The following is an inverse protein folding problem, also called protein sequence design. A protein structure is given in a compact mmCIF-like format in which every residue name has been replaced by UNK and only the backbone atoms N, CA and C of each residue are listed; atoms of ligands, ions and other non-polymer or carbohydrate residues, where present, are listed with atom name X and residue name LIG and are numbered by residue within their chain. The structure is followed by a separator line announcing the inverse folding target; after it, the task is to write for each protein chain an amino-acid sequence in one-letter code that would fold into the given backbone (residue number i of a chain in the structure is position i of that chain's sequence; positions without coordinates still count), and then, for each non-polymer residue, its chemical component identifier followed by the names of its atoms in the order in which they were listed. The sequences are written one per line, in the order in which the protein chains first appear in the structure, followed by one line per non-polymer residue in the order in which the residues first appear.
data_IF_942652426975
#
_entry.id   IF_942652426975
#
_cell.length_a   1.000
_cell.length_b   1.000
_cell.length_c   1.000
_cell.angle_alpha   90.00
_cell.angle_beta   90.00
_cell.angle_gamma   90.00
#
_symmetry.space_group_name_H-M   'P 1'
#
loop_
_entity.id
_entity.type
_entity.pdbx_description
1 polymer ?
#
# COMPACT_ATOMS: atom_id res chain seq x y z
N UNK A 1 12.43 13.61 18.91
CA UNK A 1 12.18 14.57 18.17
C UNK A 1 11.70 13.77 16.94
N UNK A 2 10.00 14.06 16.54
CA UNK A 2 9.49 13.75 15.71
C UNK A 2 10.66 13.96 13.86
N UNK A 3 11.09 13.15 13.59
CA UNK A 3 11.87 13.23 12.04
C UNK A 3 10.67 13.90 11.02
N UNK A 4 10.33 14.99 10.44
CA UNK A 4 9.79 15.51 9.32
C UNK A 4 10.08 14.46 8.23
N UNK A 5 9.13 13.88 7.60
CA UNK A 5 8.93 13.05 6.51
C UNK A 5 8.42 13.98 5.25
N UNK A 6 8.49 13.95 4.13
CA UNK A 6 7.90 14.48 2.91
C UNK A 6 7.02 13.19 2.11
N UNK A 7 6.07 13.65 1.69
CA UNK A 7 4.87 13.48 0.36
C UNK A 7 5.15 14.01 -0.46
N UNK A 8 5.76 13.30 -1.58
CA UNK A 8 5.84 13.29 -3.20
C UNK A 8 5.61 12.05 -3.74
N UNK A 9 5.18 12.70 -5.44
CA UNK A 9 5.34 12.25 -6.33
C UNK A 9 6.41 11.17 -6.82
N UNK A 10 6.64 9.82 -7.01
CA UNK A 10 7.38 9.33 -7.65
C UNK A 10 8.12 9.39 -8.93
N UNK A 11 9.32 9.44 -8.96
CA UNK A 11 9.84 9.13 -10.38
C UNK A 11 10.57 7.74 -10.59
N UNK A 12 11.32 7.79 -12.06
CA UNK A 12 11.18 6.36 -12.28
C UNK A 12 12.71 6.19 -11.93
N UNK A 13 13.42 7.40 -11.08
CA UNK A 13 15.06 6.82 -10.94
C UNK A 13 14.07 6.60 -9.08
N UNK A 14 13.60 6.33 -8.57
CA UNK A 14 13.09 5.46 -7.60
C UNK A 14 12.24 4.26 -7.11
N UNK A 15 12.31 3.60 -8.47
CA UNK A 15 11.86 2.54 -8.77
C UNK A 15 12.76 1.15 -7.87
N UNK A 16 13.94 1.07 -7.82
CA UNK A 16 14.61 -0.20 -7.11
C UNK A 16 14.29 -0.05 -5.37
N UNK A 17 14.07 1.56 -4.91
CA UNK A 17 13.89 1.38 -3.68
C UNK A 17 12.51 1.17 -3.18
N UNK A 18 11.15 2.02 -4.06
CA UNK A 18 10.23 1.76 -3.73
C UNK A 18 9.82 0.24 -3.95
N UNK A 19 9.97 -0.51 -4.99
CA UNK A 19 10.28 -2.08 -5.31
C UNK A 19 10.68 -2.48 -3.73
N UNK A 20 11.96 -2.58 -3.54
CA UNK A 20 11.69 -3.24 -2.37
C UNK A 20 11.83 -2.73 -0.90
N UNK A 21 10.79 -1.42 -0.45
CA UNK A 21 10.39 -1.20 0.42
C UNK A 21 8.98 -2.24 0.49
N UNK A 22 7.94 -2.42 -0.66
CA UNK A 22 7.28 -3.21 -0.86
C UNK A 22 6.89 -4.51 -0.76
N UNK A 23 8.59 -5.30 -1.14
CA UNK A 23 8.52 -6.34 -0.94
C UNK A 23 9.35 -6.60 0.47
N UNK A 24 9.84 -5.70 1.54
CA UNK A 24 10.00 -5.87 2.73
C UNK A 24 9.11 -5.84 3.98
N UNK A 25 8.00 -4.52 3.55
CA UNK A 25 6.89 -4.71 3.88
C UNK A 25 6.00 -5.98 3.78
N UNK A 26 6.08 -6.39 2.88
CA UNK A 26 5.19 -7.90 2.50
C UNK A 26 5.61 -8.79 3.45
N UNK A 27 6.61 -9.13 3.06
CA UNK A 27 7.54 -10.01 3.90
C UNK A 27 7.65 -9.70 5.39
N UNK A 28 7.55 -8.95 5.78
CA UNK A 28 7.35 -8.55 7.15
C UNK A 28 5.88 -9.63 8.06
N UNK A 29 5.43 -9.74 7.12
CA UNK A 29 4.18 -9.92 7.93
C UNK A 29 4.28 -11.66 7.89
N UNK A 30 4.15 -11.63 9.44
CA UNK A 30 4.20 -13.50 10.08
C UNK A 30 3.40 -14.57 8.73
N UNK A 31 1.96 -14.17 7.99
CA UNK A 31 1.42 -14.84 7.83
C UNK A 31 1.67 -15.05 6.44
N UNK A 32 1.98 -13.84 5.94
CA UNK A 32 2.79 -14.28 4.63
C UNK A 32 3.95 -14.87 4.39
N UNK A 33 5.37 -15.10 5.63
CA UNK A 33 5.89 -15.20 5.54
C UNK A 33 6.11 -16.48 5.61
N UNK A 34 4.91 -17.78 5.83
CA UNK A 34 4.33 -19.11 5.49
C UNK A 34 4.82 -19.48 3.80
N UNK A 35 5.09 -18.85 3.06
CA UNK A 35 5.40 -19.11 1.58
C UNK A 35 6.54 -19.04 1.79
N UNK A 36 7.22 -20.49 0.33
CA UNK A 36 8.38 -20.84 0.10
C UNK A 36 9.21 -20.00 -0.38
N UNK A 37 10.68 -20.17 -1.04
CA UNK A 37 10.83 -19.53 -1.74
C UNK A 37 10.58 -18.82 -3.50
N UNK A 38 10.10 -19.55 -3.78
CA UNK A 38 9.63 -19.29 -4.93
C UNK A 38 8.55 -17.93 -5.01
N UNK A 39 7.87 -18.46 -4.26
CA UNK A 39 7.05 -17.30 -3.61
C UNK A 39 7.63 -16.11 -3.25
N UNK A 40 8.36 -15.89 -2.55
CA UNK A 40 9.23 -14.44 -1.98
C UNK A 40 10.36 -14.13 -3.26
N UNK A 41 10.38 -15.38 -4.20
CA UNK A 41 10.98 -14.28 -5.74
C UNK A 41 10.03 -13.64 -6.24
N UNK A 42 8.45 -15.07 -6.58
CA UNK A 42 8.04 -13.98 -7.72
C UNK A 42 7.13 -12.80 -7.12
N UNK A 43 6.92 -12.84 -5.62
CA UNK A 43 6.18 -11.25 -4.91
C UNK A 43 7.45 -10.02 -4.95
N UNK A 44 8.56 -10.41 -4.99
CA UNK A 44 9.74 -9.63 -5.15
C UNK A 44 9.89 -9.23 -6.56
N UNK A 45 10.20 -9.87 -7.95
CA UNK A 45 9.93 -9.64 -9.10
C UNK A 45 8.26 -8.56 -8.94
N UNK A 46 7.16 -8.57 -8.76
CA UNK A 46 5.89 -8.22 -8.91
C UNK A 46 6.30 -6.71 -8.60
N UNK A 47 6.42 -6.49 -7.66
CA UNK A 47 6.64 -5.27 -6.49
C UNK A 47 7.99 -4.73 -7.43
N UNK A 48 9.10 -5.02 -7.96
CA UNK A 48 9.86 -4.48 -9.22
C UNK A 48 9.25 -4.25 -10.18
N UNK A 49 8.70 -4.65 -10.72
CA UNK A 49 7.81 -4.24 -12.22
C UNK A 49 7.00 -3.40 -12.01
N UNK A 50 6.45 -3.29 -10.73
CA UNK A 50 5.05 -2.29 -10.49
C UNK A 50 5.52 -1.67 -10.64
N UNK A 51 6.80 -1.21 -9.63
CA UNK A 51 7.14 0.35 -9.30
C UNK A 51 8.18 0.18 -10.85
N UNK A 52 8.89 0.00 -11.57
CA UNK A 52 9.40 0.50 -13.29
C UNK A 52 7.96 0.62 -14.29
N UNK A 53 6.93 -0.21 -13.93
CA UNK A 53 5.97 0.42 -14.84
C UNK A 53 4.99 1.04 -14.90
N UNK A 54 4.85 1.62 -13.56
CA UNK A 54 3.29 2.32 -12.63
C UNK A 54 3.78 3.61 -12.22
N UNK A 55 5.12 3.89 -12.17
CA UNK A 55 6.04 5.28 -11.43
C UNK A 55 4.83 5.88 -11.14
N UNK A 56 4.07 6.45 -12.71
CA UNK A 56 3.26 7.82 -12.31
C UNK A 56 2.30 7.55 -11.89
N UNK A 57 1.72 6.43 -11.26
CA UNK A 57 0.78 6.43 -10.05
C UNK A 57 0.78 5.88 -8.80
N UNK A 58 2.01 5.93 -8.33
CA UNK A 58 3.02 6.45 -6.84
C UNK A 58 3.23 7.34 -6.24
N UNK A 59 2.89 7.55 -5.42
CA UNK A 59 3.16 8.80 -4.37
C UNK A 59 3.84 8.08 -3.24
N UNK A 60 5.11 8.71 -2.72
CA UNK A 60 6.21 7.83 -1.81
C UNK A 60 5.93 9.18 -0.33
N UNK A 61 6.58 8.32 0.73
CA UNK A 61 6.91 9.23 1.67
C UNK A 61 8.38 8.72 1.85
N UNK A 62 8.89 9.78 2.08
CA UNK A 62 10.91 10.16 2.16
C UNK A 62 11.07 10.80 3.87
N UNK A 63 11.70 9.86 4.09
CA UNK A 63 12.46 10.31 5.57
C UNK A 63 13.83 10.43 5.44
N UNK A 64 14.50 11.73 5.27
CA UNK A 64 15.79 11.89 5.11
C UNK A 64 15.85 11.55 3.41
N UNK A 65 17.05 10.80 3.05
CA UNK A 65 17.32 10.21 2.07
C UNK A 65 16.69 8.67 1.74
N UNK A 66 15.85 8.54 2.62
CA UNK A 66 15.49 6.93 2.54
C UNK A 66 13.98 6.93 2.35
N UNK A 67 13.33 6.06 1.06
CA UNK A 67 11.69 6.23 0.80
C UNK A 67 11.45 4.93 2.01
N UNK A 68 10.35 5.64 3.25
CA UNK A 68 10.14 4.80 3.93
C UNK A 68 8.44 4.24 3.62
N UNK A 69 8.02 4.37 2.51
CA UNK A 69 6.38 4.04 2.05
C UNK A 69 6.32 4.36 1.19
N UNK A 70 5.07 3.83 0.40
CA UNK A 70 4.14 4.20 -0.73
C UNK A 70 3.10 4.15 -0.65
N UNK A 71 2.12 4.68 -1.45
CA UNK A 71 0.65 4.43 -1.95
C UNK A 71 0.40 4.64 -3.99
N UNK A 72 -0.21 3.94 -3.84
CA UNK A 72 -0.97 4.12 -5.90
C UNK A 72 -2.27 3.70 -5.40
N UNK A 73 -2.55 4.59 -6.96
CA UNK A 73 -3.91 4.11 -7.11
C UNK A 73 -4.01 3.41 -8.82
N UNK A 74 -4.19 2.25 -8.59
CA UNK A 74 -4.16 1.35 -9.85
C UNK A 74 -5.57 0.71 -9.97
N UNK A 75 -6.09 0.68 -11.16
CA UNK A 75 -7.20 -0.39 -11.48
C UNK A 75 -8.85 0.71 -11.90
N UNK A 76 -8.56 1.84 -10.88
CA UNK A 76 -9.90 2.81 -10.92
C UNK A 76 -9.58 4.21 -10.12
N UNK A 77 -9.97 5.25 -10.33
CA UNK A 77 -9.54 6.73 -10.18
C UNK A 77 -10.43 6.23 -8.18
N UNK A 78 -10.90 5.76 -7.63
CA UNK A 78 -11.67 5.91 -6.40
C UNK A 78 -11.16 4.40 -5.73
N UNK A 79 -9.90 3.98 -6.57
CA UNK A 79 -9.32 2.76 -5.73
C UNK A 79 -7.54 2.74 -5.28
N UNK A 80 -7.49 2.39 -3.74
CA UNK A 80 -5.81 2.33 -3.59
C UNK A 80 -5.45 0.83 -3.38
N UNK A 81 -4.88 0.86 -4.45
CA UNK A 81 -4.12 -0.72 -5.07
C UNK A 81 -3.14 -1.22 -3.79
N UNK A 82 -2.32 -0.29 -3.33
CA UNK A 82 -1.37 -0.40 -2.79
C UNK A 82 -1.31 0.34 -1.42
N UNK A 83 -0.78 0.07 -0.26
CA UNK A 83 0.13 0.61 0.59
C UNK A 83 1.41 0.26 1.47
N UNK A 84 2.17 0.42 1.32
CA UNK A 84 3.44 -0.23 1.83
C UNK A 84 4.06 0.77 2.79
N UNK A 85 4.57 0.36 4.04
CA UNK A 85 5.82 1.16 5.22
C UNK A 85 6.64 0.28 4.80
N UNK A 86 7.80 0.73 5.13
CA UNK A 86 8.85 -0.09 5.61
C UNK A 86 8.84 -0.28 7.11
N UNK A 87 9.38 -1.42 7.27
CA UNK A 87 9.11 -2.36 8.81
C UNK A 87 9.95 -1.47 9.72
N UNK A 88 11.04 -0.64 9.24
CA UNK A 88 11.73 0.57 10.13
C UNK A 88 11.23 1.72 10.14
N UNK A 89 10.31 2.01 9.51
CA UNK A 89 9.42 3.49 9.70
C UNK A 89 8.17 3.52 10.13
N UNK A 90 7.85 1.96 10.45
CA UNK A 90 5.83 2.03 11.00
C UNK A 90 6.14 2.77 12.12
N UNK A 91 5.03 3.47 12.23
CA UNK A 91 4.49 3.99 13.96
C UNK A 91 4.86 5.34 13.57
N UNK A 92 4.81 5.70 12.58
CA UNK A 92 5.82 7.40 12.54
C UNK A 92 4.61 8.38 11.72
N UNK A 93 3.55 7.51 11.38
CA UNK A 93 2.34 8.70 10.54
C UNK A 93 2.37 8.85 8.88
N UNK A 94 3.59 7.58 8.95
CA UNK A 94 3.50 7.81 7.40
C UNK A 94 2.59 6.97 6.18
N UNK A 95 1.78 6.11 6.95
CA UNK A 95 0.42 5.43 6.12
C UNK A 95 -0.36 6.02 6.32
N UNK A 96 -0.93 6.99 7.20
CA UNK A 96 -1.52 7.59 7.47
C UNK A 96 -1.90 8.73 6.47
N UNK A 97 -0.65 9.55 6.56
CA UNK A 97 -0.18 10.92 5.72
C UNK A 97 -0.61 10.70 4.25
N UNK A 98 -0.05 9.38 3.85
CA UNK A 98 0.20 8.39 2.22
C UNK A 98 -1.39 8.58 1.98
N UNK A 99 -2.26 7.72 2.46
CA UNK A 99 -3.78 7.82 2.50
C UNK A 99 -4.56 9.30 2.50
N UNK A 100 -4.40 9.84 3.54
CA UNK A 100 -4.64 10.94 3.45
C UNK A 100 -4.37 12.04 2.74
N UNK A 101 -3.18 12.08 1.74
CA UNK A 101 -3.23 12.36 0.64
C UNK A 101 -3.98 12.57 -0.67
N UNK A 102 -3.78 10.88 -0.89
CA UNK A 102 -4.84 10.31 -1.66
C UNK A 102 -6.45 10.82 -1.22
N UNK A 103 -6.94 10.81 -0.25
CA UNK A 103 -8.53 10.97 0.00
C UNK A 103 -8.37 12.54 -0.38
N UNK A 104 -7.25 13.13 -0.55
CA UNK A 104 -7.45 14.95 -0.41
C UNK A 104 -7.67 15.04 -1.91
N UNK A 105 -6.74 14.15 -2.51
CA UNK A 105 -6.56 14.24 -4.17
C UNK A 105 -8.35 14.44 -4.61
N UNK A 106 -8.58 12.77 -4.51
CA UNK A 106 -9.92 11.76 -4.85
C UNK A 106 -11.46 13.33 -4.41
N UNK A 107 -11.39 13.86 -3.31
CA UNK A 107 -12.12 14.46 -3.04
C UNK A 107 -12.06 15.46 -3.94
N UNK A 108 -10.95 16.82 -4.15
CA UNK A 108 -11.08 17.50 -5.48
C UNK A 108 -11.14 17.26 -6.19
N UNK A 109 -10.91 15.77 -7.00
CA UNK A 109 -11.72 15.34 -8.53
C UNK A 109 -13.00 15.08 -8.14
N UNK A 110 -13.42 15.06 -7.55
CA UNK A 110 -15.26 15.25 -7.40
C UNK A 110 -15.65 13.74 -6.91
N UNK A 111 -14.96 12.39 -6.96
CA UNK A 111 -15.00 11.23 -6.56
C UNK A 111 -15.79 11.16 -5.38
N UNK A 112 -17.15 10.15 -5.44
CA UNK A 112 -17.55 10.27 -4.34
C UNK A 112 -17.21 9.31 -2.82
N UNK A 113 -16.07 8.46 -3.38
CA UNK A 113 -15.53 7.57 -2.37
C UNK A 113 -14.67 6.88 -2.77
N UNK A 114 -14.03 6.47 -1.64
CA UNK A 114 -12.65 5.83 -1.42
C UNK A 114 -12.49 4.41 -1.17
N UNK A 115 -11.70 3.57 -2.59
CA UNK A 115 -11.82 1.69 -1.80
C UNK A 115 -10.67 1.35 -2.23
N UNK A 116 -10.72 0.26 -0.98
CA UNK A 116 -9.46 -0.13 -0.82
C UNK A 116 -9.25 -1.48 -0.14
N UNK A 117 -8.19 -2.53 -0.29
CA UNK A 117 -8.49 -3.94 -0.08
C UNK A 117 -7.41 -3.77 0.74
N UNK A 118 -7.01 -5.16 1.38
CA UNK A 118 -6.36 -5.71 2.76
C UNK A 118 -6.61 -7.48 2.79
N UNK A 119 -5.22 -8.12 2.80
CA UNK A 119 -5.51 -9.16 3.80
C UNK A 119 -6.35 -9.40 4.76
N UNK A 120 -7.05 -9.99 5.79
CA UNK A 120 -8.24 -10.13 6.57
C UNK A 120 -7.14 -10.01 7.78
N UNK A 121 -5.51 -11.03 7.86
CA UNK A 121 -4.84 -10.87 8.51
C UNK A 121 -4.25 -9.71 8.91
N UNK A 122 -4.51 -8.89 8.39
CA UNK A 122 -3.73 -7.76 8.32
C UNK A 122 -3.62 -6.17 9.26
N UNK A 123 -4.39 -6.74 10.34
CA UNK A 123 -5.00 -6.27 11.85
C UNK A 123 -4.39 -4.48 11.72
N UNK A 124 -3.06 -4.43 11.46
CA UNK A 124 -2.58 -2.85 11.39
C UNK A 124 -3.00 -2.18 10.35
N UNK A 125 -3.17 -2.75 9.08
CA UNK A 125 -3.89 -2.31 8.06
C UNK A 125 -5.47 -1.62 8.64
N UNK A 126 -6.16 -2.82 8.31
CA UNK A 126 -7.78 -2.56 8.78
C UNK A 126 -7.77 -1.62 9.94
N UNK A 127 -6.69 -1.31 11.37
CA UNK A 127 -7.00 -0.45 12.16
C UNK A 127 -6.95 1.12 11.48
N UNK A 128 -5.43 1.41 11.12
CA UNK A 128 -5.12 2.77 10.20
C UNK A 128 -6.55 2.54 9.20
N UNK A 129 -7.18 2.12 8.72
CA UNK A 129 -8.12 2.43 7.63
C UNK A 129 -9.20 2.79 8.17
N UNK A 130 -10.12 1.97 9.79
CA UNK A 130 -10.91 2.08 10.28
C UNK A 130 -10.74 3.80 10.64
N UNK A 131 -9.41 4.05 11.04
CA UNK A 131 -9.11 5.18 12.16
C UNK A 131 -9.25 6.54 11.44
N UNK A 132 -9.15 6.60 9.85
CA UNK A 132 -9.36 7.35 8.69
C UNK A 132 -10.90 7.17 8.46
N UNK A 133 -11.40 6.34 8.94
CA UNK A 133 -12.98 6.67 7.90
C UNK A 133 -13.48 5.37 7.51
N UNK A 134 -12.54 4.49 7.20
CA UNK A 134 -13.04 3.43 5.86
C UNK A 134 -13.99 2.04 7.20
N UNK A 135 -14.69 1.60 6.42
CA UNK A 135 -15.34 0.77 7.18
C UNK A 135 -15.69 -0.68 6.15
N UNK A 136 -15.79 -1.59 6.72
CA UNK A 136 -15.57 -3.41 6.19
C UNK A 136 -17.46 -3.29 5.35
N UNK A 137 -16.70 -3.43 4.10
CA UNK A 137 -18.30 -3.62 3.09
C UNK A 137 -18.45 -5.22 2.56
N UNK A 138 -16.91 -5.67 2.69
CA UNK A 138 -16.90 -7.08 2.47
C UNK A 138 -16.03 -8.03 2.71
N UNK A 139 -15.55 -9.21 3.37
CA UNK A 139 -14.66 -10.09 3.32
C UNK A 139 -14.80 -11.66 3.09
N UNK A 140 -14.11 -12.17 2.22
CA UNK A 140 -14.30 -13.29 1.91
C UNK A 140 -12.62 -13.82 1.11
N UNK A 141 -12.79 -15.24 0.38
CA UNK A 141 -11.74 -15.54 -0.19
C UNK A 141 -12.01 -15.03 -1.53
N UNK A 142 -10.28 -14.39 -2.15
CA UNK A 142 -10.13 -13.65 -3.08
C UNK A 142 -8.81 -14.11 -4.20
N UNK A 143 -8.79 -14.69 -5.60
CA UNK A 143 -7.64 -14.63 -5.74
C UNK A 143 -6.72 -13.88 -6.11
N UNK A 144 -5.70 -13.97 -5.83
CA UNK A 144 -4.29 -12.98 -5.93
C UNK A 144 -3.54 -12.75 -7.15
N UNK A 145 -3.65 -12.22 -8.18
CA UNK A 145 -2.65 -12.50 -9.07
C UNK A 145 -1.14 -12.99 -8.76
N UNK A 146 -0.71 -12.39 -7.83
CA UNK A 146 0.17 -11.69 -7.67
C UNK A 146 0.72 -13.08 -6.93
N UNK A 147 -0.11 -13.84 -6.02
CA UNK A 147 0.49 -14.75 -5.21
C UNK A 147 -0.28 -16.18 -5.84
N UNK A 148 -0.83 -16.23 -7.07
CA UNK A 148 -1.46 -17.42 -7.72
C UNK A 148 -2.51 -18.00 -7.12
N UNK A 149 -3.01 -17.44 -6.22
CA UNK A 149 -3.94 -18.30 -5.33
C UNK A 149 -4.97 -17.67 -4.46
N UNK A 150 -6.03 -18.08 -3.97
CA UNK A 150 -6.83 -17.46 -2.67
C UNK A 150 -6.44 -17.16 -1.87
N UNK A 151 -6.70 -16.29 -1.67
CA UNK A 151 -6.52 -15.39 0.00
C UNK A 151 -7.32 -14.69 0.90
N UNK A 152 -7.60 -14.72 2.23
CA UNK A 152 -8.77 -14.20 2.58
C UNK A 152 -8.97 -12.76 2.58
N UNK A 153 -9.81 -12.28 2.14
CA UNK A 153 -9.50 -10.45 1.80
C UNK A 153 -10.64 -9.33 2.31
N UNK A 154 -10.04 -8.48 2.68
CA UNK A 154 -10.97 -7.34 3.44
C UNK A 154 -11.64 -6.37 2.06
N UNK A 155 -12.50 -5.74 1.99
CA UNK A 155 -12.81 -4.91 1.17
C UNK A 155 -13.64 -3.57 2.35
N UNK A 156 -12.99 -2.49 1.87
CA UNK A 156 -13.14 -1.06 2.72
C UNK A 156 -13.61 0.12 1.88
N UNK A 157 -14.35 0.70 2.04
CA UNK A 157 -14.40 2.20 1.76
C UNK A 157 -14.45 3.25 2.60
N UNK A 158 -14.98 4.30 2.47
CA UNK A 158 -15.39 5.65 2.82
C UNK A 158 -15.77 6.66 1.44
N UNK A 159 -17.15 6.51 1.96
CA UNK A 159 -18.18 7.40 1.31
C UNK A 159 -17.76 9.26 1.91
N UNK A 160 -17.24 10.09 0.72
CA UNK A 160 -16.76 11.49 0.95
C UNK A 160 -18.18 12.09 1.33
#
# INVERSE_FOLDING_TARGET
MVKDFVIRDMTAADADSVGRVGFDAWAANPVLNAFGVDMMVRIRLSFRRFAQEHYSLITIGELGDEIAGWIARDGARDYISDLWVSPAHQGLGIGSALVSRLLREMRAEGLKRARIDTHAANEAAIRLYKDLGFTIVWRGMQHSPSMGMAVDKVKMQLVF
#
